data_IF_361048723088
#
_entry.id   IF_361048723088
#
_cell.length_a   1.000
_cell.length_b   1.000
_cell.length_c   1.000
_cell.angle_alpha   90.00
_cell.angle_beta   90.00
_cell.angle_gamma   90.00
#
_symmetry.space_group_name_H-M   'P 1'
#
loop_
_entity.id
_entity.type
_entity.pdbx_description
1 polymer ?
#
# COMPACT_ATOMS: atom_id res chain seq x y z
N UNK A 1 -28.89 10.78 1.94
CA UNK A 1 -27.34 10.03 2.47
C UNK A 1 -26.24 10.86 1.64
N UNK A 2 -25.24 11.42 2.10
CA UNK A 2 -24.26 11.79 1.58
C UNK A 2 -23.41 10.52 0.65
N UNK A 3 -23.48 10.65 -0.62
CA UNK A 3 -22.30 9.53 -1.17
C UNK A 3 -20.79 10.12 -0.46
N UNK A 4 -20.50 8.87 0.10
CA UNK A 4 -18.92 9.16 0.43
C UNK A 4 -18.61 8.69 -0.63
N UNK A 5 -17.72 9.47 -1.45
CA UNK A 5 -16.43 9.48 -2.82
C UNK A 5 -15.79 8.85 -2.27
N UNK A 6 -16.00 7.58 -2.39
CA UNK A 6 -15.26 6.23 -2.22
C UNK A 6 -14.47 6.02 -3.47
N UNK A 7 -13.86 6.87 -4.20
CA UNK A 7 -12.98 7.12 -5.66
C UNK A 7 -11.69 6.22 -5.43
N UNK A 8 -11.70 5.13 -5.80
CA UNK A 8 -10.49 4.43 -5.74
C UNK A 8 -9.97 4.62 -6.91
N UNK A 9 -8.50 3.78 -6.97
CA UNK A 9 -7.65 4.17 -9.05
C UNK A 9 -6.84 2.69 -7.98
N UNK A 10 -7.31 1.95 -9.64
CA UNK A 10 -6.95 0.87 -9.98
C UNK A 10 -5.27 1.33 -10.12
N UNK A 11 -4.11 0.58 -10.16
CA UNK A 11 -2.79 0.54 -10.16
C UNK A 11 -2.00 -1.12 -10.70
N UNK A 12 -1.40 -0.76 -11.52
CA UNK A 12 -1.07 -1.98 -11.93
C UNK A 12 1.07 -1.99 -11.85
N UNK A 13 1.32 -2.70 -11.24
CA UNK A 13 2.88 -2.57 -11.01
C UNK A 13 3.63 -3.86 -11.29
N UNK A 14 5.03 -3.62 -11.75
CA UNK A 14 5.77 -4.61 -12.62
C UNK A 14 6.28 -4.81 -11.56
N UNK A 15 6.26 -6.11 -11.09
CA UNK A 15 7.38 -6.17 -9.96
C UNK A 15 8.13 -7.43 -10.07
N UNK A 16 9.50 -8.24 -10.53
CA UNK A 16 10.15 -8.98 -9.97
C UNK A 16 9.85 -10.23 -9.26
N UNK A 17 9.45 -11.13 -9.94
CA UNK A 17 8.75 -12.59 -9.74
C UNK A 17 9.07 -13.05 -7.92
N UNK A 18 10.86 -13.10 -8.03
CA UNK A 18 11.48 -13.77 -6.87
C UNK A 18 11.21 -12.74 -5.50
N UNK A 19 10.97 -11.11 -6.00
CA UNK A 19 11.24 -10.56 -4.95
C UNK A 19 9.45 -10.41 -4.53
N UNK A 20 8.20 -10.69 -5.34
CA UNK A 20 7.13 -10.22 -4.70
C UNK A 20 6.61 -11.59 -4.12
N UNK A 21 7.11 -12.89 -4.57
CA UNK A 21 7.14 -14.00 -3.57
C UNK A 21 7.51 -14.10 -2.54
N UNK A 22 8.95 -13.50 -1.68
CA UNK A 22 9.60 -13.50 -0.82
C UNK A 22 8.79 -12.80 -0.14
N UNK A 23 8.25 -11.33 -0.32
CA UNK A 23 7.34 -10.32 0.34
C UNK A 23 6.47 -10.95 0.32
N UNK A 24 5.82 -11.78 -0.03
CA UNK A 24 4.29 -12.23 0.58
C UNK A 24 4.54 -13.06 1.01
N UNK A 25 5.43 -13.85 1.66
CA UNK A 25 6.09 -14.97 2.23
C UNK A 25 5.82 -14.65 3.57
N UNK A 26 7.04 -13.14 3.51
CA UNK A 26 7.19 -12.08 5.26
C UNK A 26 6.05 -11.71 5.39
N UNK A 27 4.81 -11.26 4.38
CA UNK A 27 3.22 -10.31 5.26
C UNK A 27 2.63 -11.35 5.38
N UNK A 28 2.72 -12.82 4.95
CA UNK A 28 1.40 -14.22 5.06
C UNK A 28 2.03 -14.29 6.85
N UNK A 29 3.21 -14.44 7.15
CA UNK A 29 3.92 -14.51 8.75
C UNK A 29 3.61 -13.63 9.47
N UNK A 30 3.36 -12.53 8.61
CA UNK A 30 2.78 -11.51 9.76
C UNK A 30 1.27 -11.16 10.03
N UNK A 31 0.33 -12.19 9.27
CA UNK A 31 -1.24 -12.08 9.28
C UNK A 31 -1.25 -10.43 8.45
N UNK A 32 -0.75 -10.23 7.33
CA UNK A 32 -0.68 -9.27 6.32
C UNK A 32 -1.14 -9.53 4.59
N UNK A 33 -1.83 -8.71 4.26
CA UNK A 33 -1.59 -8.88 3.23
C UNK A 33 -1.50 -7.88 1.82
N UNK A 34 -0.66 -7.85 1.51
CA UNK A 34 -0.06 -7.24 0.19
C UNK A 34 -0.32 -5.72 -0.38
N UNK A 35 -2.18 -5.62 -0.48
CA UNK A 35 -2.71 -5.01 -0.66
C UNK A 35 -2.76 -3.49 0.19
N UNK A 36 -2.85 -3.76 0.94
CA UNK A 36 -3.13 -3.12 2.31
C UNK A 36 -1.60 -2.39 2.98
N UNK A 37 -0.23 -3.68 2.65
CA UNK A 37 1.09 -3.00 3.06
C UNK A 37 1.35 -2.02 2.19
N UNK A 38 1.33 -1.75 0.49
CA UNK A 38 1.42 -1.38 -0.36
C UNK A 38 0.12 0.31 0.00
N UNK A 39 -1.13 -0.07 0.15
CA UNK A 39 -1.91 1.04 0.43
C UNK A 39 -0.84 2.22 1.87
N UNK A 40 -0.34 0.84 3.14
CA UNK A 40 0.00 1.92 4.23
C UNK A 40 1.11 2.35 3.87
N UNK A 41 2.31 2.14 3.04
CA UNK A 41 3.37 2.63 2.81
C UNK A 41 3.05 3.99 2.28
N UNK A 42 2.06 3.89 0.98
CA UNK A 42 1.78 4.92 0.18
C UNK A 42 1.40 6.48 1.28
N UNK A 43 0.44 5.70 1.87
CA UNK A 43 -0.13 6.42 2.97
C UNK A 43 0.89 7.24 4.05
N UNK A 44 2.02 6.69 4.44
CA UNK A 44 3.19 6.98 5.52
C UNK A 44 4.14 7.92 4.49
N UNK A 45 4.63 7.77 3.30
CA UNK A 45 5.14 8.76 2.56
C UNK A 45 4.72 9.76 2.06
N UNK A 46 3.33 9.69 2.21
CA UNK A 46 2.19 10.76 1.93
C UNK A 46 1.98 12.25 3.30
N UNK A 47 2.51 10.97 4.43
CA UNK A 47 1.84 11.90 6.01
C UNK A 47 3.88 12.37 6.11
N UNK A 48 4.25 11.81 5.89
CA UNK A 48 5.68 12.07 6.18
C UNK A 48 6.50 13.45 5.26
N UNK A 49 5.73 13.07 4.05
CA UNK A 49 6.58 14.53 3.01
C UNK A 49 5.47 15.49 4.12
N UNK A 50 4.10 15.37 3.65
CA UNK A 50 3.59 16.66 4.40
C UNK A 50 3.71 17.00 5.68
N UNK A 51 4.08 15.98 6.80
CA UNK A 51 4.69 16.48 7.98
C UNK A 51 6.16 17.24 7.62
N UNK A 52 6.92 17.11 6.69
CA UNK A 52 7.72 17.97 6.59
C UNK A 52 7.92 19.33 5.85
N UNK A 53 6.35 19.73 5.81
CA UNK A 53 6.50 20.78 4.85
C UNK A 53 5.39 21.85 6.01
N UNK A 54 5.39 21.63 6.97
CA UNK A 54 5.11 22.09 8.57
C UNK A 54 6.09 22.79 9.40
#
# INVERSE_FOLDING_TARGET
MKKKNNETTSISVRIPKKLYADYKKVLMSEGKIVTYDLRNYMSDVVKNKKGLEK
#
